data_IF_615612995311
#
_entry.id   IF_615612995311
#
_cell.length_a   1.000
_cell.length_b   1.000
_cell.length_c   1.000
_cell.angle_alpha   90.00
_cell.angle_beta   90.00
_cell.angle_gamma   90.00
#
_symmetry.space_group_name_H-M   'P 1'
#
loop_
_entity.id
_entity.type
_entity.pdbx_description
1 polymer ?
#
# COMPACT_ATOMS: atom_id res chain seq x y z
N UNK A 1 -3.69 -11.56 -10.73
CA UNK A 1 -2.99 -12.07 -10.37
C UNK A 1 -2.67 -13.26 -11.08
N UNK A 2 -1.97 -13.58 -11.63
CA UNK A 2 -2.13 -14.91 -12.15
C UNK A 2 -1.85 -15.60 -10.93
N UNK A 3 -2.32 -17.01 -10.70
CA UNK A 3 -2.09 -18.64 -9.95
C UNK A 3 -1.15 -18.24 -9.40
N UNK A 4 -0.72 -18.38 -7.91
CA UNK A 4 0.25 -19.23 -7.33
C UNK A 4 0.46 -20.63 -7.12
N UNK A 5 1.88 -20.76 -7.72
CA UNK A 5 1.68 -21.95 -7.99
C UNK A 5 1.98 -23.56 -7.25
N UNK A 6 2.43 -22.59 -6.20
CA UNK A 6 2.90 -23.56 -4.52
C UNK A 6 2.94 -22.57 -3.66
N UNK A 7 3.24 -23.44 -2.69
CA UNK A 7 3.71 -23.05 -0.94
C UNK A 7 4.50 -21.86 -0.91
N UNK A 8 6.04 -22.36 -1.51
CA UNK A 8 7.25 -21.81 -1.81
C UNK A 8 6.94 -20.20 -2.11
N UNK A 9 6.03 -20.48 -3.25
CA UNK A 9 6.53 -19.10 -3.96
C UNK A 9 5.32 -18.28 -3.53
N UNK A 10 3.95 -18.89 -2.51
CA UNK A 10 3.71 -17.76 -1.89
C UNK A 10 3.84 -17.32 -0.15
N UNK A 11 5.39 -18.23 -0.02
CA UNK A 11 6.02 -17.65 1.61
C UNK A 11 6.83 -17.07 0.82
N UNK A 12 7.55 -16.53 -0.44
CA UNK A 12 8.44 -15.28 -0.70
C UNK A 12 8.04 -14.60 -0.92
N UNK A 13 6.02 -14.04 -1.26
CA UNK A 13 5.48 -13.44 -1.67
C UNK A 13 6.09 -12.04 -0.85
N UNK A 14 5.74 -11.13 -1.14
CA UNK A 14 5.48 -9.79 -0.41
C UNK A 14 4.38 -9.49 0.26
N UNK A 15 4.52 -9.02 2.03
CA UNK A 15 3.19 -8.77 2.49
C UNK A 15 2.28 -7.61 2.15
N UNK A 16 2.41 -7.16 0.97
CA UNK A 16 2.62 -5.90 0.58
C UNK A 16 1.11 -6.39 -0.06
N UNK A 17 0.10 -5.62 0.05
CA UNK A 17 -1.35 -5.34 -0.47
C UNK A 17 -1.00 -4.76 -1.81
N UNK A 18 -2.40 -5.57 -3.16
CA UNK A 18 -1.90 -5.13 -4.20
C UNK A 18 -3.00 -4.13 -4.24
N UNK A 19 -3.09 -3.18 -5.42
CA UNK A 19 -3.79 -2.29 -5.38
C UNK A 19 -5.16 -2.35 -5.40
N UNK A 20 -5.87 -3.91 -6.05
CA UNK A 20 -7.09 -3.97 -6.04
C UNK A 20 -7.01 -4.31 -4.33
N UNK A 21 -6.61 -5.02 -3.47
CA UNK A 21 -7.05 -5.53 -2.11
C UNK A 21 -7.11 -3.68 -1.28
N UNK A 22 -5.87 -2.79 -1.77
CA UNK A 22 -6.15 -1.79 -0.84
C UNK A 22 -8.14 -0.99 -1.52
N UNK A 23 -7.95 -1.00 -2.47
CA UNK A 23 -9.32 -0.51 -2.84
C UNK A 23 -10.76 -1.11 -2.06
N UNK A 24 -10.16 -2.79 -2.25
CA UNK A 24 -11.58 -3.64 -1.28
C UNK A 24 -11.22 -2.83 -0.21
N UNK A 25 -10.83 -2.95 0.46
CA UNK A 25 -10.33 -2.68 2.03
C UNK A 25 -10.60 -0.96 2.22
N UNK A 26 -10.20 -0.25 1.43
CA UNK A 26 -10.78 1.06 1.73
C UNK A 26 -12.20 1.25 1.41
N UNK A 27 -12.84 1.02 0.34
CA UNK A 27 -14.46 0.57 0.54
C UNK A 27 -15.16 -0.08 1.54
N UNK A 28 -14.61 -1.18 2.03
CA UNK A 28 -15.11 -2.30 3.10
C UNK A 28 -15.07 -1.61 4.28
N UNK A 29 -13.94 -0.78 4.55
CA UNK A 29 -13.85 -0.61 6.06
C UNK A 29 -13.36 0.90 6.39
N UNK A 30 -13.23 1.61 5.58
CA UNK A 30 -12.78 3.03 5.20
C UNK A 30 -10.97 3.07 5.89
N UNK A 31 -10.11 2.19 5.39
CA UNK A 31 -8.99 1.80 5.77
C UNK A 31 -7.99 3.04 5.52
N UNK A 32 -7.52 2.98 6.50
CA UNK A 32 -6.27 3.89 6.22
C UNK A 32 -4.91 3.65 6.12
N UNK A 33 -4.83 3.57 4.24
CA UNK A 33 -2.85 2.66 4.35
C UNK A 33 -2.21 3.62 4.09
N UNK A 34 -1.80 4.65 4.60
CA UNK A 34 -0.54 5.71 4.89
C UNK A 34 -0.15 5.22 6.17
N UNK A 35 -1.22 5.27 7.17
CA UNK A 35 -1.03 4.74 8.94
C UNK A 35 -0.25 3.51 8.67
N UNK A 36 -0.74 2.40 7.73
CA UNK A 36 -0.34 1.09 7.52
C UNK A 36 0.78 1.28 7.34
N UNK A 37 1.81 1.82 6.16
CA UNK A 37 3.06 1.92 5.61
C UNK A 37 3.56 2.72 6.53
N UNK A 38 3.58 3.61 7.33
CA UNK A 38 4.41 3.95 8.18
C UNK A 38 4.77 3.35 9.22
N UNK A 39 3.54 2.70 9.88
CA UNK A 39 3.91 1.06 10.88
C UNK A 39 5.07 0.40 10.05
N UNK A 40 4.59 -0.36 8.87
CA UNK A 40 5.57 -1.40 7.98
C UNK A 40 6.83 -0.85 7.83
N UNK A 41 7.40 0.19 7.72
CA UNK A 41 8.21 1.27 7.56
C UNK A 41 9.08 1.43 8.92
N UNK A 42 8.57 1.80 9.79
CA UNK A 42 9.25 1.80 11.01
C UNK A 42 9.50 0.28 11.53
N UNK A 43 8.68 -0.88 11.17
CA UNK A 43 9.10 -2.23 11.27
C UNK A 43 10.41 -2.18 10.48
N UNK A 44 10.42 -2.04 9.34
CA UNK A 44 11.19 -2.45 8.71
C UNK A 44 12.85 -1.94 8.99
N UNK A 45 12.92 -0.54 9.43
CA UNK A 45 14.17 0.28 9.85
C UNK A 45 14.70 -0.50 11.42
N UNK A 46 13.28 -0.94 11.99
CA UNK A 46 14.13 -1.45 13.46
C UNK A 46 14.42 -2.98 12.95
N UNK A 47 14.48 -3.64 11.88
CA UNK A 47 14.92 -5.08 11.99
C UNK A 47 15.76 -5.02 10.70
N UNK A 48 16.73 -3.92 10.13
CA UNK A 48 17.46 -3.65 9.11
C UNK A 48 17.04 -4.20 7.85
N UNK A 49 15.88 -3.79 7.80
CA UNK A 49 14.89 -4.33 6.24
C UNK A 49 15.09 -3.37 5.47
N UNK A 50 16.69 -2.60 4.96
CA UNK A 50 16.71 -1.45 4.34
C UNK A 50 15.72 -1.87 3.13
N UNK A 51 16.30 -2.64 2.48
CA UNK A 51 15.37 -2.73 0.78
C UNK A 51 13.87 -2.74 0.76
N UNK A 52 13.29 -2.98 1.91
CA UNK A 52 11.87 -3.07 2.43
C UNK A 52 11.26 -1.88 2.51
N UNK A 53 11.98 -1.44 3.36
CA UNK A 53 11.95 0.70 3.98
C UNK A 53 11.66 1.35 2.93
N UNK A 54 12.99 0.99 1.88
CA UNK A 54 13.03 2.23 0.82
C UNK A 54 11.50 1.73 -0.13
N UNK A 55 11.36 0.38 -0.31
CA UNK A 55 10.20 -0.06 -1.17
C UNK A 55 8.86 1.09 -1.09
N UNK A 56 8.71 0.84 0.89
CA UNK A 56 7.42 1.44 1.34
C UNK A 56 7.65 2.95 1.28
N UNK A 57 8.52 3.73 1.22
CA UNK A 57 8.60 4.90 1.22
C UNK A 57 8.45 5.72 -0.09
N UNK A 58 9.50 4.81 -1.38
CA UNK A 58 8.61 5.11 -2.64
C UNK A 58 7.35 4.98 -2.83
N UNK A 59 6.48 3.56 -2.09
CA UNK A 59 5.34 3.72 -2.11
C UNK A 59 3.94 4.50 -1.47
N UNK A 60 4.52 5.21 0.11
CA UNK A 60 3.95 6.25 0.26
C UNK A 60 3.83 7.07 -0.65
N UNK A 61 4.94 7.63 -1.24
CA UNK A 61 5.22 8.92 -1.79
C UNK A 61 4.05 8.95 -3.31
N UNK A 62 3.78 7.67 -3.75
CA UNK A 62 3.60 7.43 -4.89
C UNK A 62 1.56 7.62 -4.74
N UNK A 63 1.47 7.27 -3.05
CA UNK A 63 0.20 6.66 -2.58
C UNK A 63 -0.57 8.52 -1.91
N UNK A 64 0.44 9.31 -1.64
CA UNK A 64 0.22 10.45 -1.27
C UNK A 64 -0.08 11.74 -2.78
N UNK A 65 0.39 10.77 -3.58
CA UNK A 65 0.31 11.82 -4.84
C UNK A 65 -1.12 11.18 -5.31
N UNK A 66 -1.65 9.98 -5.60
CA UNK A 66 -3.09 9.44 -5.62
C UNK A 66 -4.33 10.36 -4.67
N UNK A 67 -4.02 10.48 -3.40
CA UNK A 67 -4.94 10.93 -2.91
C UNK A 67 -5.40 11.98 -3.06
N UNK A 68 -4.20 13.02 -3.46
CA UNK A 68 -4.70 14.53 -3.94
C UNK A 68 -5.12 14.34 -5.24
N UNK A 69 -4.77 13.67 -6.13
CA UNK A 69 -5.81 13.64 -7.25
C UNK A 69 -7.12 13.60 -6.95
N UNK A 70 -7.15 12.68 -6.28
CA UNK A 70 -8.63 11.84 -5.39
C UNK A 70 -9.82 12.77 -4.72
N UNK A 71 -9.10 13.57 -4.13
CA UNK A 71 -9.63 15.13 -3.12
C UNK A 71 -9.51 16.00 -4.31
N UNK A 72 -8.96 16.35 -5.67
CA UNK A 72 -9.30 17.39 -6.74
C UNK A 72 -10.60 16.66 -7.45
N UNK A 73 -10.53 15.65 -7.67
CA UNK A 73 -11.52 15.10 -8.29
C UNK A 73 -13.22 15.12 -7.67
N UNK A 74 -13.06 14.41 -6.57
CA UNK A 74 -14.11 14.80 -5.30
C UNK A 74 -14.42 16.37 -5.25
N UNK A 75 -13.63 17.24 -5.61
CA UNK A 75 -14.01 18.97 -5.15
C UNK A 75 -15.00 18.95 -6.63
N UNK A 76 -14.51 18.52 -7.62
CA UNK A 76 -14.42 19.14 -9.09
C UNK A 76 -16.01 18.34 -9.35
N UNK A 77 -16.59 17.00 -8.66
CA UNK A 77 -18.09 16.51 -8.63
C UNK A 77 -18.44 16.89 -7.95
N UNK A 78 -18.52 17.59 -6.70
CA UNK A 78 -19.22 18.45 -6.01
C UNK A 78 -19.49 20.14 -6.43
N UNK A 79 -19.38 20.48 -7.34
CA UNK A 79 -18.94 21.96 -8.05
C UNK A 79 -19.96 21.62 -9.21
#
# INVERSE_FOLDING_TARGET
MNGCKGRSELDAAPIHLCPVCHRKLRWALNWNAAKRYDALHSFYRRHGLQAEADWVAQRMKRWREVEASEREVRKADEE
#
